data_IF_770156167404
#
_entry.id   IF_770156167404
#
_cell.length_a   1.000
_cell.length_b   1.000
_cell.length_c   1.000
_cell.angle_alpha   90.00
_cell.angle_beta   90.00
_cell.angle_gamma   90.00
#
_symmetry.space_group_name_H-M   'P 1'
#
loop_
_entity.id
_entity.type
_entity.pdbx_description
1 polymer ?
#
# COMPACT_ATOMS: atom_id res chain seq x y z
N UNK A 1 -4.07 -11.00 -8.79
CA UNK A 1 -5.51 -10.81 -9.88
C UNK A 1 -4.90 -11.91 -11.14
N UNK A 2 -4.60 -13.30 -10.56
CA UNK A 2 -4.23 -14.51 -11.93
C UNK A 2 -5.30 -15.00 -12.42
N UNK A 3 -6.53 -15.54 -11.35
CA UNK A 3 -7.45 -16.49 -11.42
C UNK A 3 -8.56 -15.56 -11.16
N UNK A 4 -9.88 -15.95 -11.78
CA UNK A 4 -11.10 -15.11 -11.68
C UNK A 4 -11.92 -15.93 -10.99
N UNK A 5 -11.41 -17.06 -10.05
CA UNK A 5 -12.17 -17.90 -9.25
C UNK A 5 -11.83 -17.62 -7.48
N UNK A 6 -13.19 -17.95 -6.73
CA UNK A 6 -13.31 -17.74 -5.52
C UNK A 6 -12.03 -18.49 -4.61
N UNK A 7 -11.44 -19.56 -5.37
CA UNK A 7 -10.88 -20.64 -4.62
C UNK A 7 -9.33 -19.71 -4.52
N UNK A 8 -9.18 -18.96 -5.31
CA UNK A 8 -7.60 -18.65 -5.77
C UNK A 8 -7.65 -17.00 -5.81
N UNK A 9 -8.35 -16.41 -5.06
CA UNK A 9 -8.57 -14.82 -5.00
C UNK A 9 -7.94 -14.27 -3.96
N UNK A 10 -6.67 -14.01 -4.16
CA UNK A 10 -5.21 -13.70 -3.07
C UNK A 10 -5.87 -11.92 -2.45
N UNK A 11 -6.99 -11.43 -2.04
CA UNK A 11 -7.04 -10.62 -1.37
C UNK A 11 -7.58 -10.06 -0.25
N UNK A 12 -8.02 -11.02 0.78
CA UNK A 12 -7.82 -11.80 2.45
C UNK A 12 -6.69 -11.55 2.84
N UNK A 13 -5.25 -12.08 1.84
CA UNK A 13 -4.40 -12.49 2.86
C UNK A 13 -3.46 -11.60 3.53
N UNK A 14 -3.88 -10.37 3.62
CA UNK A 14 -3.41 -9.23 4.26
C UNK A 14 -4.19 -9.34 5.99
N UNK A 15 -5.26 -9.39 5.90
CA UNK A 15 -5.62 -9.42 7.33
C UNK A 15 -5.63 -10.92 8.05
N UNK A 16 -5.16 -12.17 7.27
CA UNK A 16 -5.14 -13.52 7.90
C UNK A 16 -3.79 -13.30 8.46
N UNK A 17 -2.62 -12.14 7.33
CA UNK A 17 -1.37 -13.11 7.56
C UNK A 17 -0.64 -11.88 8.56
N UNK A 18 -1.32 -10.56 8.30
CA UNK A 18 -0.29 -9.28 9.18
C UNK A 18 -0.67 -9.56 10.17
N UNK A 19 -1.56 -10.10 11.00
CA UNK A 19 -1.44 -10.62 12.41
C UNK A 19 -1.07 -11.81 12.74
N UNK A 20 -0.21 -12.72 12.33
CA UNK A 20 0.47 -13.33 13.03
C UNK A 20 2.09 -13.05 13.42
N UNK A 21 2.28 -13.32 15.46
CA UNK A 21 3.06 -12.61 15.92
C UNK A 21 4.39 -12.98 15.13
N UNK A 22 5.46 -12.01 15.34
CA UNK A 22 7.09 -12.66 14.93
C UNK A 22 7.06 -12.55 13.16
N UNK A 23 5.96 -12.96 12.53
CA UNK A 23 6.26 -12.84 10.60
C UNK A 23 6.73 -11.42 10.30
N UNK A 24 7.42 -11.31 9.55
CA UNK A 24 7.59 -10.32 8.69
C UNK A 24 6.87 -10.38 6.89
N UNK A 25 6.25 -9.35 6.91
CA UNK A 25 5.25 -9.45 5.57
C UNK A 25 5.42 -8.56 4.54
N UNK A 26 6.00 -8.52 3.39
CA UNK A 26 6.48 -7.71 2.83
C UNK A 26 5.85 -7.81 1.26
N UNK A 27 5.58 -6.21 1.05
CA UNK A 27 4.93 -6.30 0.02
C UNK A 27 6.09 -5.41 -1.25
N UNK A 28 6.20 -5.92 -2.32
CA UNK A 28 6.93 -5.01 -3.16
C UNK A 28 6.76 -4.28 -4.52
N UNK A 29 6.81 -3.00 -4.75
CA UNK A 29 6.27 -2.46 -5.66
C UNK A 29 7.35 -2.70 -7.02
N UNK A 30 8.12 -3.02 -7.28
CA UNK A 30 8.82 -3.62 -8.13
C UNK A 30 10.22 -4.89 -8.36
N UNK A 31 9.99 -5.40 -9.54
CA UNK A 31 10.79 -6.39 -9.59
C UNK A 31 12.24 -6.69 -8.78
N UNK A 32 13.18 -5.35 -8.94
CA UNK A 32 13.87 -4.72 -8.04
C UNK A 32 13.91 -5.07 -6.78
N UNK A 33 12.72 -4.75 -6.21
CA UNK A 33 12.90 -4.79 -4.66
C UNK A 33 12.04 -6.45 -4.25
N UNK A 34 11.51 -6.63 -5.17
CA UNK A 34 10.90 -8.12 -5.18
C UNK A 34 12.38 -9.03 -4.71
N UNK A 35 13.62 -9.11 -5.72
CA UNK A 35 14.65 -9.69 -5.47
C UNK A 35 15.37 -9.33 -4.32
N UNK A 36 15.76 -8.22 -4.01
CA UNK A 36 16.32 -7.54 -3.18
C UNK A 36 15.37 -8.01 -1.49
N UNK A 37 14.29 -7.65 -1.42
CA UNK A 37 13.46 -9.07 -0.25
C UNK A 37 13.73 -10.30 -0.30
N UNK A 38 13.76 -10.92 -1.23
CA UNK A 38 13.74 -12.34 -1.29
C UNK A 38 15.08 -12.75 -0.77
N UNK A 39 16.65 -11.83 -1.45
CA UNK A 39 17.27 -12.29 -1.30
C UNK A 39 17.99 -12.15 0.50
N UNK A 40 17.11 -10.71 1.06
CA UNK A 40 17.71 -10.41 2.18
C UNK A 40 16.90 -11.33 3.50
N UNK A 41 15.33 -11.84 3.10
CA UNK A 41 14.65 -13.30 3.51
C UNK A 41 15.54 -14.38 3.54
N UNK A 42 16.27 -14.38 2.97
CA UNK A 42 17.22 -15.97 2.73
C UNK A 42 18.14 -16.02 4.05
N UNK A 43 18.52 -14.44 3.48
CA UNK A 43 20.40 -14.25 4.57
C UNK A 43 19.63 -14.66 5.85
N UNK A 44 18.64 -13.73 6.74
CA UNK A 44 18.10 -13.62 7.86
C UNK A 44 17.98 -14.74 8.44
N UNK A 45 17.87 -14.67 9.48
CA UNK A 45 17.49 -15.84 10.49
C UNK A 45 16.40 -15.49 11.88
N UNK A 46 15.99 -14.41 11.77
CA UNK A 46 15.51 -13.75 13.01
C UNK A 46 14.34 -13.59 12.89
N UNK A 47 13.72 -13.94 12.01
CA UNK A 47 11.54 -13.54 11.57
C UNK A 47 11.72 -14.39 10.49
N UNK A 48 10.49 -15.14 10.56
CA UNK A 48 9.52 -16.01 9.23
C UNK A 48 9.14 -14.73 8.39
N UNK A 49 9.27 -14.79 7.08
CA UNK A 49 9.28 -13.55 6.53
C UNK A 49 7.98 -14.41 5.24
N UNK A 50 7.27 -13.58 4.81
CA UNK A 50 6.16 -13.94 3.96
C UNK A 50 6.54 -12.54 2.72
N UNK A 51 6.32 -13.29 1.34
CA UNK A 51 6.28 -11.93 0.63
C UNK A 51 5.58 -11.80 -0.30
N UNK A 52 4.52 -10.73 -0.27
CA UNK A 52 3.06 -10.67 -1.11
C UNK A 52 3.67 -10.08 -2.82
N UNK A 53 3.03 -10.71 -3.83
CA UNK A 53 3.29 -10.82 -5.32
C UNK A 53 2.11 -10.68 -5.90
N UNK A 54 2.08 -9.77 -7.00
CA UNK A 54 0.91 -9.85 -8.05
C UNK A 54 0.94 -11.45 -8.73
N UNK A 55 0.01 -12.27 -9.13
CA UNK A 55 -0.23 -13.47 -10.09
C UNK A 55 0.23 -12.73 -11.26
N UNK A 56 -0.23 -11.57 -11.71
CA UNK A 56 0.57 -11.14 -13.15
C UNK A 56 1.83 -10.62 -12.99
N UNK A 57 2.90 -11.10 -12.09
CA UNK A 57 3.95 -10.55 -12.28
C UNK A 57 4.20 -9.10 -11.69
N UNK A 58 5.84 -8.86 -11.41
CA UNK A 58 6.17 -7.69 -10.76
C UNK A 58 6.88 -6.80 -11.88
N UNK A 59 6.02 -5.51 -11.90
CA UNK A 59 7.22 -4.32 -13.10
C UNK A 59 8.48 -4.44 -12.73
N UNK A 60 9.12 -4.05 -13.88
CA UNK A 60 10.92 -3.35 -13.59
C UNK A 60 10.48 -1.81 -13.87
N UNK A 61 10.94 -1.52 -12.41
CA UNK A 61 10.96 0.17 -12.44
C UNK A 61 12.48 1.10 -12.87
N UNK A 62 13.46 0.33 -12.70
CA UNK A 62 14.72 0.75 -12.64
C UNK A 62 15.09 1.49 -11.56
N UNK A 63 14.10 1.87 -10.68
CA UNK A 63 14.58 2.73 -9.60
C UNK A 63 15.45 1.57 -8.69
N UNK A 64 16.82 2.83 -8.24
CA UNK A 64 17.51 1.95 -7.05
C UNK A 64 16.47 1.73 -5.78
N UNK A 65 16.83 0.53 -5.55
CA UNK A 65 16.49 -0.16 -4.27
C UNK A 65 17.04 -0.41 -2.68
N UNK A 66 16.34 -0.39 -1.90
CA UNK A 66 17.47 -0.84 -0.03
C UNK A 66 17.49 -2.58 -0.89
N UNK A 67 18.66 -2.84 -0.40
CA UNK A 67 18.91 -4.19 -0.36
C UNK A 67 19.22 -4.71 1.29
N UNK A 68 19.34 -4.06 2.45
CA UNK A 68 18.36 -4.29 3.86
C UNK A 68 16.95 -3.92 4.00
N UNK A 69 16.37 -5.01 4.74
CA UNK A 69 15.06 -4.88 5.58
C UNK A 69 15.33 -5.14 6.42
N UNK A 70 16.08 -5.22 7.65
CA UNK A 70 16.35 -5.44 8.86
C UNK A 70 16.11 -4.30 9.75
N UNK A 71 16.38 -3.35 9.33
CA UNK A 71 15.14 -1.89 10.00
C UNK A 71 13.64 -2.26 9.77
N UNK A 72 12.90 -3.08 10.97
CA UNK A 72 11.68 -3.49 10.07
C UNK A 72 10.57 -2.68 10.59
N UNK A 73 10.01 -2.47 9.37
CA UNK A 73 8.70 -1.43 9.46
C UNK A 73 9.06 -0.12 8.84
N UNK A 74 10.18 0.06 8.14
CA UNK A 74 10.67 1.32 7.54
C UNK A 74 10.00 1.10 6.25
N UNK A 75 9.35 3.07 6.68
CA UNK A 75 8.68 2.62 5.40
C UNK A 75 9.90 3.72 4.46
N UNK A 76 9.57 4.01 2.78
CA UNK A 76 10.48 5.31 2.11
C UNK A 76 9.30 6.00 1.57
N UNK A 77 10.00 7.39 1.43
CA UNK A 77 9.37 8.39 0.60
C UNK A 77 9.97 8.71 -0.35
N UNK A 78 9.34 8.19 -1.55
CA UNK A 78 9.95 8.08 -2.84
C UNK A 78 9.43 9.48 -3.45
N UNK A 79 8.64 10.10 -2.82
CA UNK A 79 8.27 11.56 -3.66
C UNK A 79 7.80 12.40 -2.35
N UNK A 80 8.42 14.02 -2.29
CA UNK A 80 8.12 14.53 -1.29
C UNK A 80 6.77 15.94 -1.91
N UNK A 81 6.37 16.16 -0.49
CA UNK A 81 5.11 16.99 -0.93
C UNK A 81 4.27 17.44 -0.04
N UNK A 82 3.36 17.63 0.33
CA UNK A 82 2.62 18.27 1.47
C UNK A 82 1.19 18.27 1.47
N UNK A 83 0.70 18.56 2.76
CA UNK A 83 -1.22 18.55 2.79
C UNK A 83 -1.66 16.83 2.62
N UNK A 84 -1.20 16.09 1.40
CA UNK A 84 -1.29 14.49 1.49
C UNK A 84 -0.67 14.06 1.34
N UNK A 85 -0.36 12.72 2.11
CA UNK A 85 0.35 11.79 2.01
C UNK A 85 -0.45 10.45 1.33
N UNK A 86 0.13 10.16 0.39
CA UNK A 86 -0.30 8.40 -0.30
C UNK A 86 0.65 7.47 0.11
N UNK A 87 0.18 6.21 0.69
CA UNK A 87 0.79 5.12 1.08
C UNK A 87 0.35 4.08 0.66
N UNK A 88 0.93 4.42 -0.65
CA UNK A 88 0.77 3.25 -2.01
C UNK A 88 1.46 1.74 -1.53
N UNK A 89 0.78 0.29 -1.46
CA UNK A 89 1.12 -0.70 -0.76
C UNK A 89 1.70 -1.62 -2.09
N UNK A 90 2.65 -2.22 -1.80
CA UNK A 90 2.83 -2.89 -3.12
C UNK A 90 2.50 -2.96 -4.56
N UNK A 91 1.83 -3.83 -5.13
CA UNK A 91 1.21 -3.33 -6.79
C UNK A 91 0.36 -2.16 -6.70
N UNK A 92 -0.24 -1.74 -5.79
CA UNK A 92 -0.53 -0.56 -6.22
C UNK A 92 0.04 0.69 -5.72
N UNK A 93 1.27 0.09 -5.72
CA UNK A 93 1.99 1.57 -5.78
C UNK A 93 2.16 2.36 -7.11
N UNK A 94 2.30 1.43 -8.36
CA UNK A 94 2.01 2.38 -9.88
C UNK A 94 0.63 2.90 -9.53
N UNK A 95 -0.58 2.46 -8.75
CA UNK A 95 -1.98 3.50 -9.32
C UNK A 95 -1.20 4.54 -8.20
N UNK A 96 -0.95 4.64 -7.12
CA UNK A 96 -0.38 6.08 -6.30
C UNK A 96 0.63 6.80 -7.36
N UNK A 97 1.16 6.43 -8.06
CA UNK A 97 2.20 7.48 -8.53
C UNK A 97 1.11 8.34 -9.38
N UNK A 98 0.11 7.57 -10.53
CA UNK A 98 -0.66 8.07 -11.17
C UNK A 98 -1.34 8.83 -10.64
N UNK A 99 -1.66 8.63 -8.96
CA UNK A 99 -2.81 9.40 -8.83
C UNK A 99 -2.43 10.18 -8.27
N UNK A 100 -0.91 10.66 -7.79
CA UNK A 100 -0.06 11.74 -7.45
C UNK A 100 0.11 12.89 -8.50
N UNK A 101 0.22 12.39 -9.54
CA UNK A 101 0.52 12.74 -10.95
C UNK A 101 -0.89 13.72 -11.67
N UNK A 102 -2.12 13.08 -11.21
CA UNK A 102 -3.07 14.01 -11.10
C UNK A 102 -3.66 15.02 -10.71
N UNK A 103 -3.21 14.66 -9.14
CA UNK A 103 -3.26 15.51 -7.73
C UNK A 103 -2.35 16.98 -7.95
N UNK A 104 -1.15 16.76 -8.63
CA UNK A 104 0.21 17.42 -9.09
C UNK A 104 -0.67 18.71 -10.28
N UNK A 105 -1.43 17.67 -11.11
CA UNK A 105 -1.94 18.75 -12.49
C UNK A 105 -3.00 19.55 -12.11
N UNK A 106 -3.61 19.37 -10.66
CA UNK A 106 -4.63 19.85 -10.03
C UNK A 106 -4.27 21.06 -8.76
N UNK A 107 -2.71 21.29 -8.51
CA UNK A 107 -1.50 21.93 -7.66
C UNK A 107 -1.68 20.81 -6.07
N UNK A 108 -2.56 20.31 -6.03
CA UNK A 108 -1.86 19.58 -4.76
C UNK A 108 -0.70 18.01 -4.85
N UNK A 109 0.52 18.98 -4.46
CA UNK A 109 1.69 18.07 -4.74
C UNK A 109 1.11 17.08 -3.43
N UNK A 110 1.46 15.69 -3.67
CA UNK A 110 1.37 14.92 -2.88
C UNK A 110 2.75 14.29 -2.47
N UNK A 111 2.87 13.89 -1.26
CA UNK A 111 3.88 12.98 -0.42
C UNK A 111 3.69 11.50 -0.89
N UNK A 112 4.53 10.81 -1.89
CA UNK A 112 4.18 9.67 -2.34
C UNK A 112 4.93 8.62 -1.16
N UNK A 113 4.66 7.36 -0.71
CA UNK A 113 5.34 6.57 0.21
C UNK A 113 4.82 4.93 -0.04
N UNK A 114 6.06 4.50 -0.34
CA UNK A 114 6.17 3.32 0.13
C UNK A 114 6.21 2.49 1.03
N UNK A 115 5.25 1.37 1.46
CA UNK A 115 5.52 1.23 2.98
C UNK A 115 6.29 0.01 2.93
N UNK A 116 6.29 -0.92 1.90
CA UNK A 116 6.97 -1.89 2.04
C UNK A 116 7.04 -3.19 2.74
N UNK A 117 5.97 -3.15 4.34
CA UNK A 117 5.92 -3.95 4.91
C UNK A 117 4.78 -3.42 5.70
N UNK A 118 3.95 -5.01 5.58
CA UNK A 118 2.45 -5.40 6.04
C UNK A 118 1.96 -5.07 7.18
N UNK A 119 3.33 -6.12 8.41
CA UNK A 119 2.90 -6.20 9.60
C UNK A 119 3.12 -5.16 10.58
N UNK A 120 3.80 -3.80 10.28
CA UNK A 120 3.39 -2.66 11.25
C UNK A 120 3.67 -1.87 10.77
N UNK A 121 3.95 -0.84 11.38
CA UNK A 121 3.77 0.79 11.03
C UNK A 121 5.13 1.64 11.57
N UNK A 122 5.48 2.43 10.29
CA UNK A 122 6.69 3.09 10.69
C UNK A 122 6.02 4.36 11.58
N UNK A 123 6.53 4.35 12.79
CA UNK A 123 5.20 5.66 13.56
C UNK A 123 6.32 6.44 13.71
N UNK A 124 7.50 6.40 13.54
CA UNK A 124 8.29 7.83 13.42
C UNK A 124 7.90 9.04 12.33
N UNK A 125 7.82 8.06 10.87
CA UNK A 125 7.32 8.70 9.59
C UNK A 125 5.87 8.93 9.74
N UNK A 126 5.10 8.30 10.45
CA UNK A 126 3.72 8.73 10.15
C UNK A 126 3.69 9.73 11.48
N UNK A 127 3.93 9.82 12.57
CA UNK A 127 4.09 10.98 13.76
C UNK A 127 4.43 12.29 12.56
N UNK A 128 5.95 11.90 11.84
CA UNK A 128 6.54 13.38 11.17
C UNK A 128 5.17 14.01 10.08
N UNK A 129 4.54 12.80 9.37
CA UNK A 129 4.01 13.72 8.61
C UNK A 129 2.61 14.41 8.83
N UNK A 130 2.51 14.77 10.15
CA UNK A 130 1.41 15.42 11.36
C UNK A 130 2.23 16.77 11.03
N UNK A 131 2.74 17.11 10.41
CA UNK A 131 3.58 18.49 10.54
C UNK A 131 3.41 18.88 9.71
N UNK A 132 3.18 18.77 8.01
CA UNK A 132 3.07 19.00 7.07
C UNK A 132 1.96 18.54 6.01
N UNK A 133 1.21 17.46 6.49
CA UNK A 133 -0.02 16.59 6.44
C UNK A 133 -1.54 17.32 6.37
N UNK A 134 -2.03 17.12 6.23
CA UNK A 134 -3.88 17.24 6.56
C UNK A 134 -4.64 15.89 6.61
N UNK A 135 -4.21 14.99 5.82
CA UNK A 135 -4.70 13.95 4.88
C UNK A 135 -3.61 12.79 4.78
N UNK A 136 -3.95 11.88 5.02
CA UNK A 136 -2.99 10.36 4.87
C UNK A 136 -4.05 9.29 4.23
N UNK A 137 -3.82 8.91 3.01
CA UNK A 137 -3.97 7.80 1.91
C UNK A 137 -3.90 6.77 1.50
N UNK A 138 -4.44 5.33 1.89
CA UNK A 138 -3.68 4.35 1.51
C UNK A 138 -4.13 3.74 0.40
N UNK A 139 -3.62 2.80 -0.28
CA UNK A 139 -3.63 2.15 -1.40
C UNK A 139 -3.16 0.91 -1.22
N UNK A 140 -4.57 -0.06 -0.88
CA UNK A 140 -4.23 -1.74 -0.89
C UNK A 140 -4.67 -2.59 -1.89
N UNK A 141 -4.49 -3.48 -2.41
CA UNK A 141 -5.10 -4.39 -3.47
C UNK A 141 -5.67 -5.41 -2.61
N UNK A 142 -6.24 -5.58 -1.33
CA UNK A 142 -6.80 -6.49 -0.61
C UNK A 142 -8.40 -5.58 -0.12
N UNK A 143 -8.53 -6.55 0.79
CA UNK A 143 -10.03 -6.28 1.68
C UNK A 143 -9.32 -5.16 2.91
N UNK A 144 -10.46 -3.84 2.73
CA UNK A 144 -10.56 -2.96 3.94
C UNK A 144 -10.40 -3.51 4.92
N UNK A 145 -11.55 -4.32 5.54
CA UNK A 145 -11.65 -4.68 6.85
C UNK A 145 -10.58 -5.26 7.38
N UNK A 146 -10.01 -5.64 8.56
CA UNK A 146 -8.73 -5.69 8.92
C UNK A 146 -7.28 -5.33 7.87
N UNK A 147 -7.42 -4.66 7.25
CA UNK A 147 -6.57 -4.60 5.83
C UNK A 147 -5.03 -3.64 6.36
N UNK A 148 -4.24 -3.03 5.90
CA UNK A 148 -3.41 -2.11 6.09
C UNK A 148 -4.05 -0.33 6.66
N UNK A 149 -4.76 -0.27 5.55
CA UNK A 149 -5.16 0.76 5.49
C UNK A 149 -6.16 1.41 7.19
N UNK A 150 -6.59 0.30 7.45
CA UNK A 150 -6.94 0.21 8.86
C UNK A 150 -6.15 0.38 10.34
N UNK A 151 -4.94 -0.26 9.92
CA UNK A 151 -3.61 -0.38 10.71
C UNK A 151 -3.31 1.44 10.60
N UNK A 152 -3.59 2.14 9.83
CA UNK A 152 -2.81 3.67 9.76
C UNK A 152 -3.95 4.58 10.11
N UNK A 153 -5.58 4.25 9.41
CA UNK A 153 -6.21 4.67 10.65
C UNK A 153 -6.71 4.81 12.01
N UNK A 154 -6.31 3.60 12.62
CA UNK A 154 -6.03 3.55 13.77
C UNK A 154 -4.92 3.96 14.33
N UNK A 155 -3.77 4.40 13.78
CA UNK A 155 -2.52 5.13 14.67
C UNK A 155 -3.33 6.85 14.61
N UNK A 156 -3.82 7.15 13.63
CA UNK A 156 -4.70 8.71 13.40
C UNK A 156 -5.86 9.04 14.32
N UNK A 157 -6.32 7.68 14.71
CA UNK A 157 -7.30 7.95 15.49
C UNK A 157 -7.78 8.90 16.56
N UNK A 158 -6.64 9.45 17.06
CA UNK A 158 -6.57 10.48 18.08
C UNK A 158 -5.76 12.13 17.10
N UNK A 159 -5.94 11.92 16.41
CA UNK A 159 -5.34 13.13 15.79
C UNK A 159 -6.42 13.79 14.80
N UNK A 160 -5.71 15.23 14.70
CA UNK A 160 -6.47 15.91 13.21
C UNK A 160 -6.46 15.54 11.81
N UNK A 161 -5.51 14.09 11.72
CA UNK A 161 -5.77 13.59 10.39
C UNK A 161 -6.71 13.29 9.79
N UNK A 162 -6.76 13.42 9.00
CA UNK A 162 -7.68 12.67 7.87
C UNK A 162 -7.39 11.49 7.23
N UNK A 163 -8.12 10.31 7.37
CA UNK A 163 -7.55 9.14 6.82
C UNK A 163 -8.87 8.74 5.52
N UNK A 164 -8.04 8.46 4.55
CA UNK A 164 -8.83 7.82 3.74
C UNK A 164 -8.20 6.51 3.08
N UNK A 165 -9.29 5.35 3.17
CA UNK A 165 -8.51 4.15 3.14
C UNK A 165 -9.31 3.04 1.46
N UNK A 166 -7.99 3.11 0.44
CA UNK A 166 -9.33 2.72 -0.40
C UNK A 166 -8.30 1.62 -0.73
N UNK A 167 -9.30 0.23 -1.10
CA UNK A 167 -9.41 -0.77 -1.04
C UNK A 167 -10.46 -2.01 -1.83
N UNK A 168 -10.51 -3.30 -1.44
CA UNK A 168 -12.03 -3.67 -1.59
C UNK A 168 -12.49 -4.01 -0.62
N UNK A 169 -13.93 -3.93 -1.25
CA UNK A 169 -14.90 -4.59 -0.02
C UNK A 169 -14.85 -5.97 0.06
N UNK A 170 -15.16 -6.35 1.26
CA UNK A 170 -15.20 -7.56 1.86
C UNK A 170 -16.61 -8.46 1.44
N UNK A 171 -16.45 -9.08 0.05
CA UNK A 171 -17.21 -10.07 -0.59
C UNK A 171 -16.07 -10.70 -1.14
N UNK A 172 -16.55 -12.34 -1.69
CA UNK A 172 -16.91 -12.95 -2.46
C UNK A 172 -16.66 -12.58 -3.95
N UNK A 173 -15.47 -12.55 -4.69
CA UNK A 173 -16.03 -12.63 -5.99
C UNK A 173 -15.73 -13.40 -7.06
N UNK A 174 -16.34 -13.77 -7.92
CA UNK A 174 -16.32 -15.09 -8.60
C UNK A 174 -16.67 -14.47 -10.23
N UNK A 175 -15.75 -15.13 -10.85
CA UNK A 175 -15.63 -14.62 -12.81
C UNK A 175 -15.87 -13.48 -12.80
N UNK A 176 -15.09 -12.40 -12.12
CA UNK A 176 -15.23 -11.05 -12.67
C UNK A 176 -14.05 -10.42 -13.69
N UNK A 177 -14.58 -9.35 -13.66
CA UNK A 177 -13.63 -8.98 -14.36
C UNK A 177 -12.87 -7.43 -13.56
N UNK A 178 -11.71 -7.44 -13.98
CA UNK A 178 -10.88 -6.86 -13.34
C UNK A 178 -11.15 -5.35 -12.63
N UNK A 179 -11.48 -4.88 -14.31
CA UNK A 179 -11.44 -3.50 -14.20
C UNK A 179 -12.37 -2.72 -13.56
N UNK A 180 -13.55 -3.89 -14.11
CA UNK A 180 -14.84 -3.61 -13.32
C UNK A 180 -15.24 -3.39 -11.67
N UNK A 181 -14.58 -4.35 -11.13
CA UNK A 181 -14.27 -4.64 -9.56
C UNK A 181 -13.75 -3.26 -9.15
N UNK A 182 -12.13 -2.58 -9.78
CA UNK A 182 -11.59 -1.62 -9.58
C UNK A 182 -12.50 -0.15 -9.46
N UNK A 183 -13.12 -0.16 -10.70
CA UNK A 183 -14.26 1.05 -10.60
C UNK A 183 -14.83 1.04 -9.81
N UNK A 184 -15.57 -0.32 -9.11
CA UNK A 184 -16.98 -0.12 -8.60
C UNK A 184 -16.41 -0.25 -7.15
N UNK A 185 -14.82 -0.16 -6.89
CA UNK A 185 -14.07 -0.15 -5.35
C UNK A 185 -13.44 1.25 -5.37
N UNK A 186 -13.81 2.14 -6.29
CA UNK A 186 -13.04 3.55 -6.18
C UNK A 186 -11.71 3.54 -6.42
N UNK A 187 -10.94 2.16 -7.12
CA UNK A 187 -9.61 1.90 -7.48
C UNK A 187 -8.90 2.21 -8.79
N UNK A 188 -9.41 3.30 -9.42
CA UNK A 188 -9.09 4.00 -10.43
C UNK A 188 -8.16 5.02 -10.29
N UNK A 189 -7.15 5.96 -10.75
CA UNK A 189 -6.38 7.18 -10.48
C UNK A 189 -7.16 8.54 -10.19
N UNK A 190 -8.17 8.35 -11.19
CA UNK A 190 -9.10 9.93 -11.07
C UNK A 190 -10.08 9.70 -10.38
N UNK A 191 -10.81 8.21 -10.14
CA UNK A 191 -11.77 8.53 -8.39
C UNK A 191 -11.04 8.46 -7.53
N UNK A 192 -9.69 8.24 -7.71
CA UNK A 192 -8.72 8.54 -6.19
C UNK A 192 -8.45 9.80 -6.09
N UNK A 193 -8.47 10.75 -7.10
CA UNK A 193 -8.41 11.80 -7.08
C UNK A 193 -9.24 12.64 -6.70
N UNK A 194 -10.15 12.48 -7.47
CA UNK A 194 -11.61 12.92 -7.35
C UNK A 194 -11.91 12.78 -5.69
N UNK A 195 -11.88 11.80 -4.79
CA UNK A 195 -12.45 11.67 -3.59
C UNK A 195 -11.97 12.24 -2.83
N UNK A 196 -10.23 12.43 -3.14
CA UNK A 196 -9.48 12.86 -2.18
C UNK A 196 -9.64 14.43 -2.19
N UNK A 197 -9.57 15.29 -3.15
CA UNK A 197 -10.03 16.76 -3.66
C UNK A 197 -11.37 17.17 -2.50
N UNK A 198 -12.60 16.08 -3.14
CA UNK A 198 -13.84 16.30 -2.18
C UNK A 198 -13.70 16.07 -0.65
N UNK A 199 -12.53 15.88 -0.01
CA UNK A 199 -12.63 15.43 1.23
C UNK A 199 -11.62 16.76 1.93
N UNK A 200 -10.97 16.90 0.71
CA UNK A 200 -9.81 18.23 1.62
C UNK A 200 -10.67 19.55 1.98
#
# INVERSE_FOLDING_TARGET
>A
YGMNDITHIGFFDIPMIANIPNLVYLAPTCKEEYFAMLDWAVEQKDHPVAIRVPATGVATSGRPVDADYSTLNRYEVTEKGSKVAILALGDFYTLGEETAELLKKSGIHATLINPRFITGLDSELLENLKAEHSMVVTLEDGVLDGGFGEKIARFYGASDIKTLNFGLKKEFLDRYNVEDVLKANHLTPEQIAEDIQAVM
#
